data_IF_093479326288
#
_entry.id   IF_093479326288
#
_cell.length_a   1.000
_cell.length_b   1.000
_cell.length_c   1.000
_cell.angle_alpha   90.00
_cell.angle_beta   90.00
_cell.angle_gamma   90.00
#
_symmetry.space_group_name_H-M   'P 1'
#
loop_
_entity.id
_entity.type
_entity.pdbx_description
1 polymer ?
#
# COMPACT_ATOMS: atom_id res chain seq x y z
N UNK A 1 4.31 -1.18 14.80
CA UNK A 1 4.91 -2.04 13.75
C UNK A 1 5.77 -1.78 12.52
N UNK A 2 4.45 -0.55 11.46
CA UNK A 2 5.76 0.21 10.69
C UNK A 2 6.51 1.28 10.87
N UNK A 3 7.15 0.92 12.04
CA UNK A 3 7.77 1.89 12.64
C UNK A 3 9.35 1.52 12.46
N UNK A 4 9.74 0.46 12.55
CA UNK A 4 10.76 0.13 12.67
C UNK A 4 11.79 0.21 10.87
N UNK A 5 12.38 1.03 11.15
CA UNK A 5 13.80 1.85 10.25
C UNK A 5 14.26 0.88 8.99
N UNK A 6 14.72 -0.51 9.69
CA UNK A 6 15.32 -0.97 9.01
C UNK A 6 14.87 -2.44 8.42
N UNK A 7 13.45 -2.12 8.47
CA UNK A 7 12.73 -3.73 7.69
C UNK A 7 12.60 -3.51 6.22
N UNK A 8 12.67 -4.22 5.68
CA UNK A 8 12.50 -4.44 4.30
C UNK A 8 11.32 -4.60 3.79
N UNK A 9 11.00 -3.28 2.83
CA UNK A 9 9.85 -3.41 2.14
C UNK A 9 10.05 -3.29 0.46
N UNK A 10 9.27 -4.04 -0.12
CA UNK A 10 8.69 -4.84 -1.36
C UNK A 10 7.69 -4.16 -1.96
N UNK A 11 7.45 -3.48 -2.75
CA UNK A 11 6.25 -2.19 -3.38
C UNK A 11 6.26 -3.58 -4.72
N UNK A 12 5.09 -3.99 -4.81
CA UNK A 12 4.69 -4.36 -5.93
C UNK A 12 4.26 -3.37 -6.92
N UNK A 13 4.87 -3.12 -8.33
CA UNK A 13 4.32 -1.85 -8.95
C UNK A 13 3.01 -2.18 -9.53
N UNK A 14 2.34 -1.37 -10.63
CA UNK A 14 1.38 -1.66 -11.38
C UNK A 14 -0.16 -2.37 -10.57
N UNK A 15 -0.77 -2.79 -10.44
CA UNK A 15 -2.19 -3.19 -9.77
C UNK A 15 -2.36 -4.88 -9.36
N UNK A 16 -2.81 -5.05 -8.54
CA UNK A 16 -3.12 -5.66 -7.57
C UNK A 16 -4.38 -6.09 -7.51
N UNK A 17 -4.92 -7.20 -7.40
CA UNK A 17 -6.56 -7.56 -7.53
C UNK A 17 -6.79 -7.71 -5.74
N UNK A 18 -7.52 -6.53 -5.79
CA UNK A 18 -7.54 -6.80 -4.43
C UNK A 18 -8.53 -7.14 -3.61
N UNK A 19 -9.15 -8.29 -4.01
CA UNK A 19 -10.11 -9.27 -3.37
C UNK A 19 -9.38 -10.05 -2.89
N UNK A 20 -7.51 -10.30 -3.25
CA UNK A 20 -6.78 -11.03 -2.41
C UNK A 20 -7.25 -10.79 -0.69
N UNK A 21 -6.89 -11.62 0.09
CA UNK A 21 -7.07 -11.73 1.09
C UNK A 21 -5.26 -11.72 1.78
N UNK A 22 -5.16 -12.16 2.79
CA UNK A 22 -3.71 -12.77 3.61
C UNK A 22 -2.87 -13.78 2.27
N UNK A 23 -3.98 -15.03 2.48
CA UNK A 23 -3.47 -15.80 1.85
C UNK A 23 -3.56 -15.93 0.42
N UNK A 24 -4.11 -14.82 -0.20
CA UNK A 24 -3.75 -14.86 -1.66
C UNK A 24 -2.81 -14.14 -1.85
N UNK A 25 -2.48 -13.04 -1.32
CA UNK A 25 -1.09 -12.39 -1.58
C UNK A 25 0.06 -12.92 -0.92
N UNK A 26 -0.19 -13.76 0.04
CA UNK A 26 1.40 -14.81 0.48
C UNK A 26 1.65 -15.68 -0.55
N UNK A 27 0.60 -16.11 -1.61
CA UNK A 27 0.87 -16.86 -2.44
C UNK A 27 1.64 -16.38 -3.98
N UNK A 28 1.05 -15.26 -3.80
CA UNK A 28 1.53 -13.88 -4.81
C UNK A 28 3.04 -13.33 -4.43
N UNK A 29 3.39 -13.61 -3.30
CA UNK A 29 4.78 -12.89 -2.74
C UNK A 29 5.35 -14.35 -3.47
N UNK A 30 5.11 -15.45 -3.10
CA UNK A 30 6.03 -16.98 -3.52
C UNK A 30 6.39 -17.31 -2.37
N UNK A 31 7.73 -16.46 -1.39
CA UNK A 31 8.52 -17.05 -0.48
C UNK A 31 9.17 -15.82 0.16
N UNK A 32 7.58 -15.27 1.20
CA UNK A 32 7.58 -14.16 1.88
C UNK A 32 9.23 -14.26 3.31
N UNK A 33 9.45 -13.07 3.29
CA UNK A 33 10.76 -13.31 4.24
C UNK A 33 10.14 -12.66 5.41
N UNK A 34 10.50 -13.07 6.53
CA UNK A 34 10.10 -13.30 7.81
C UNK A 34 10.32 -11.34 8.42
N UNK A 35 9.76 -10.64 8.86
CA UNK A 35 9.76 -9.66 8.89
C UNK A 35 10.01 -8.49 7.77
N UNK A 36 9.12 -9.27 6.82
CA UNK A 36 9.34 -8.17 5.32
C UNK A 36 7.90 -7.71 4.99
N UNK A 37 7.58 -6.62 4.51
CA UNK A 37 6.78 -6.06 4.43
C UNK A 37 6.14 -5.99 2.87
N UNK A 38 5.29 -5.88 2.60
CA UNK A 38 5.00 -6.00 0.99
C UNK A 38 3.82 -4.91 0.66
N UNK A 39 3.83 -4.28 -0.45
CA UNK A 39 2.47 -3.47 -0.70
C UNK A 39 2.04 -3.62 -1.85
N UNK A 40 0.55 -3.21 -2.46
CA UNK A 40 0.10 -3.26 -3.01
C UNK A 40 -0.96 -2.54 -3.45
N UNK A 41 -1.32 -2.16 -5.11
CA UNK A 41 -2.24 -1.10 -4.96
C UNK A 41 -3.22 -1.76 -5.93
N UNK A 42 -4.65 -1.46 -5.57
CA UNK A 42 -5.66 -2.06 -7.35
C UNK A 42 -5.68 -1.11 -8.12
N UNK A 43 -6.36 -1.53 -9.40
CA UNK A 43 -6.58 -1.21 -10.11
C UNK A 43 -6.89 0.73 -10.54
N UNK A 44 -7.56 0.93 -9.29
CA UNK A 44 -8.30 2.05 -9.61
C UNK A 44 -7.13 2.65 -8.71
N UNK A 45 -6.36 2.81 -8.01
CA UNK A 45 -5.37 3.08 -7.38
C UNK A 45 -6.35 4.00 -5.95
N UNK A 46 -7.03 3.24 -5.45
CA UNK A 46 -7.67 3.71 -4.35
C UNK A 46 -7.84 3.34 -3.31
N UNK A 47 -7.36 1.94 -3.14
CA UNK A 47 -7.03 1.07 -2.28
C UNK A 47 -5.67 0.48 -1.94
N UNK A 48 -4.65 0.47 -1.27
CA UNK A 48 -3.50 -0.11 -0.90
C UNK A 48 -3.80 -0.95 0.13
N UNK A 49 -3.02 -1.96 0.21
CA UNK A 49 -2.96 -2.84 1.10
C UNK A 49 -1.38 -3.63 1.31
N UNK A 50 -1.43 -3.87 2.86
CA UNK A 50 0.36 -3.63 2.80
C UNK A 50 0.19 -4.98 4.09
N UNK A 51 0.96 -5.69 3.70
CA UNK A 51 1.13 -7.18 4.50
C UNK A 51 2.14 -6.94 5.06
N UNK A 52 2.44 -7.15 6.61
CA UNK A 52 3.64 -7.96 7.03
C UNK A 52 4.05 -9.42 7.54
N UNK A 53 4.52 -9.61 6.82
CA UNK A 53 4.69 -11.16 7.13
C UNK A 53 5.53 -11.18 8.24
N UNK A 54 5.48 -12.77 9.24
CA UNK A 54 5.99 -13.31 10.71
C UNK A 54 6.27 -14.38 10.55
N UNK A 55 6.19 -14.91 9.73
CA UNK A 55 6.31 -16.45 10.00
C UNK A 55 5.18 -17.35 10.38
N UNK A 56 4.96 -17.19 11.53
CA UNK A 56 3.68 -17.73 12.26
C UNK A 56 2.46 -16.88 12.09
N UNK A 57 2.38 -15.47 11.75
CA UNK A 57 1.18 -14.97 11.93
C UNK A 57 1.64 -13.73 10.94
N UNK A 58 0.40 -12.86 10.48
CA UNK A 58 1.01 -11.67 9.35
C UNK A 58 -0.04 -10.85 9.42
N UNK A 59 0.24 -9.42 9.22
CA UNK A 59 -0.64 -8.44 9.50
C UNK A 59 -0.79 -8.08 7.44
N UNK A 60 -2.30 -7.46 7.93
CA UNK A 60 -2.47 -7.09 6.38
C UNK A 60 -3.52 -5.52 6.84
N UNK A 61 -3.21 -4.55 6.50
CA UNK A 61 -3.17 -2.98 6.49
C UNK A 61 -3.57 -2.72 5.39
N UNK A 62 -5.21 -2.42 5.44
CA UNK A 62 -5.64 -1.58 3.85
C UNK A 62 -6.14 -0.48 4.18
N UNK A 63 -5.72 0.85 3.38
CA UNK A 63 -5.92 1.98 3.09
C UNK A 63 -6.90 1.98 2.12
N UNK A 64 -8.18 2.83 1.76
CA UNK A 64 -8.80 2.90 1.18
C UNK A 64 -9.06 4.57 0.83
N UNK A 65 -8.91 4.94 -0.18
CA UNK A 65 -8.83 6.72 -0.62
C UNK A 65 -10.76 6.73 -0.95
N UNK A 66 -11.04 7.78 -0.48
CA UNK A 66 -12.09 8.04 -1.34
C UNK A 66 -12.15 8.93 -2.36
N UNK A 67 -11.09 10.60 -1.80
CA UNK A 67 -11.15 11.15 -3.14
C UNK A 67 -9.44 11.34 -3.44
N UNK A 68 -9.66 11.50 -4.84
CA UNK A 68 -8.68 11.63 -5.65
C UNK A 68 -7.76 9.67 -5.40
N UNK A 69 -6.26 9.46 -5.95
CA UNK A 69 -6.00 8.29 -6.58
C UNK A 69 -4.72 8.74 -5.66
N UNK A 70 -3.94 7.08 -5.26
CA UNK A 70 -2.75 7.12 -5.02
C UNK A 70 -1.48 7.08 -6.17
N UNK A 71 -0.40 7.68 -6.12
CA UNK A 71 0.83 7.87 -6.93
C UNK A 71 1.27 6.84 -6.89
N UNK A 72 0.81 5.43 -7.41
CA UNK A 72 1.56 4.26 -7.59
C UNK A 72 2.21 4.27 -9.03
N UNK A 73 3.44 3.44 -8.87
CA UNK A 73 4.33 3.43 -9.76
C UNK A 73 3.79 1.96 -10.82
N UNK A 74 3.97 2.37 -12.26
CA UNK A 74 3.55 1.26 -13.26
C UNK A 74 4.30 0.42 -13.38
N UNK A 75 4.00 -0.96 -13.89
CA UNK A 75 5.21 -2.02 -14.50
C UNK A 75 4.74 -3.18 -13.95
N UNK A 76 6.04 -4.26 -14.05
CA UNK A 76 5.29 -5.47 -13.62
C UNK A 76 6.80 -5.70 -12.73
N UNK A 77 7.23 -4.87 -12.13
CA UNK A 77 8.82 -4.89 -11.21
C UNK A 77 7.95 -4.70 -9.91
N UNK A 78 8.84 -5.42 -9.43
CA UNK A 78 8.75 -5.38 -7.78
C UNK A 78 9.97 -4.47 -7.37
N UNK A 79 9.83 -3.43 -6.65
CA UNK A 79 10.67 -2.82 -5.96
C UNK A 79 11.00 -2.40 -4.99
N UNK A 80 12.28 -2.29 -3.98
CA UNK A 80 12.93 -2.38 -2.65
C UNK A 80 13.09 -1.04 -2.38
N UNK A 81 11.87 -0.88 -1.31
CA UNK A 81 12.08 0.54 -0.88
C UNK A 81 12.22 0.57 0.77
N UNK A 82 12.98 1.75 1.43
CA UNK A 82 12.77 1.76 2.84
C UNK A 82 11.48 2.44 3.70
N UNK A 83 10.88 2.19 4.40
CA UNK A 83 9.76 2.46 5.18
C UNK A 83 8.84 3.46 5.29
N UNK A 84 10.36 4.63 4.79
CA UNK A 84 10.17 6.34 5.16
C UNK A 84 9.39 6.45 3.33
N UNK A 85 10.46 5.58 2.80
CA UNK A 85 9.60 5.87 1.03
C UNK A 85 7.92 5.59 0.79
N UNK A 86 8.00 4.42 1.52
CA UNK A 86 6.63 3.85 1.72
C UNK A 86 5.66 4.37 2.13
N UNK A 87 6.07 5.16 3.33
CA UNK A 87 4.95 5.90 4.07
C UNK A 87 4.50 7.62 3.43
N UNK A 88 6.05 7.90 2.61
CA UNK A 88 5.80 9.01 1.58
C UNK A 88 4.50 8.67 0.34
N UNK A 89 5.05 7.72 0.20
CA UNK A 89 4.12 7.04 -1.35
C UNK A 89 2.33 6.34 -1.11
N UNK A 90 2.48 6.18 0.51
CA UNK A 90 0.84 5.80 0.92
C UNK A 90 -0.01 7.29 0.66
N UNK A 91 1.08 8.34 1.15
CA UNK A 91 0.64 9.42 1.57
C UNK A 91 0.53 10.47 0.45
N UNK A 92 0.92 10.16 -0.68
CA UNK A 92 1.07 10.84 -1.93
C UNK A 92 -0.27 10.22 -2.95
N UNK A 93 -1.07 11.35 -2.69
CA UNK A 93 -1.99 11.86 -3.33
C UNK A 93 -2.44 11.84 -4.85
N UNK A 94 -2.88 11.99 -5.66
CA UNK A 94 -2.71 13.03 -6.91
C UNK A 94 -4.00 13.50 -6.98
N UNK A 95 -4.39 14.60 -6.15
CA UNK A 95 -5.23 15.69 -6.03
C UNK A 95 -5.77 16.54 -7.21
N UNK A 96 -6.32 16.12 -8.16
CA UNK A 96 -6.25 16.83 -9.09
C UNK A 96 -7.59 17.78 -9.09
N UNK A 97 -8.21 17.89 -7.92
CA UNK A 97 -9.37 18.22 -7.37
C UNK A 97 -9.07 18.75 -5.94
N UNK A 98 -8.29 19.08 -5.91
CA UNK A 98 -7.38 20.09 -4.69
C UNK A 98 -7.96 20.82 -4.21
N UNK A 99 -8.86 22.13 -5.35
CA UNK A 99 -9.45 23.13 -4.57
C UNK A 99 -10.84 22.83 -3.95
N UNK A 100 -11.66 21.78 -4.63
CA UNK A 100 -12.63 21.28 -4.17
C UNK A 100 -12.54 20.66 -2.77
N UNK A 101 -11.97 20.26 -2.47
CA UNK A 101 -11.65 19.26 -1.25
C UNK A 101 -11.48 20.49 -0.14
N UNK A 102 -10.86 21.89 -0.14
CA UNK A 102 -10.69 22.44 0.90
C UNK A 102 -11.86 22.86 1.67
N UNK A 103 -12.56 22.90 0.63
CA UNK A 103 -14.31 23.69 1.76
C UNK A 103 -14.73 21.76 1.82
N UNK A 104 -14.83 21.27 1.89
CA UNK A 104 -14.81 19.62 2.03
C UNK A 104 -14.28 18.77 3.50
N UNK A 105 -15.63 19.26 4.56
CA UNK A 105 -14.94 18.78 6.21
C UNK A 105 -14.86 17.18 5.84
N UNK A 106 -15.53 16.56 5.38
CA UNK A 106 -15.39 15.21 4.70
C UNK A 106 -14.33 14.52 5.10
N UNK A 107 -12.88 15.10 4.74
CA UNK A 107 -11.90 14.43 5.23
C UNK A 107 -11.76 14.10 6.23
N UNK A 108 -11.96 14.83 7.77
CA UNK A 108 -11.83 14.01 8.57
C UNK A 108 -12.52 13.02 9.31
N UNK A 109 -13.49 12.39 8.14
CA UNK A 109 -13.99 11.01 8.78
C UNK A 109 -13.48 9.93 8.34
N UNK A 110 -12.19 9.90 8.57
CA UNK A 110 -11.52 8.65 8.20
C UNK A 110 -10.78 8.39 9.75
#
# INVERSE_FOLDING_TARGET
>A
MLEENNRKVYLYSGWTDMRLGIFGLIKLIDKPEIGGVYAFCGKNRTTVKILEYHGTYAWLHTKKIFKGKLNWPDGENVASLDLRSLKLLIDSIDIINKVELKGDKILHTY
#
